data_IF_113540248903
#
_entry.id   IF_113540248903
#
_cell.length_a   1.000
_cell.length_b   1.000
_cell.length_c   1.000
_cell.angle_alpha   90.00
_cell.angle_beta   90.00
_cell.angle_gamma   90.00
#
_symmetry.space_group_name_H-M   'P 1'
#
loop_
_entity.id
_entity.type
_entity.pdbx_description
1 polymer ?
#
# COMPACT_ATOMS: atom_id res chain seq x y z
N UNK A 1 8.73 -19.11 17.19
CA UNK A 1 9.20 -17.59 17.09
C UNK A 1 7.80 -17.27 17.84
N UNK A 2 8.09 -16.67 18.53
CA UNK A 2 6.94 -15.72 19.50
C UNK A 2 6.73 -14.25 18.66
N UNK A 3 5.54 -13.62 19.14
CA UNK A 3 5.03 -11.98 18.19
C UNK A 3 6.70 -10.94 17.96
N UNK A 4 7.05 -11.24 19.13
CA UNK A 4 8.27 -10.12 19.41
C UNK A 4 9.11 -9.98 18.72
N UNK A 5 9.68 -11.64 18.90
CA UNK A 5 11.37 -12.20 17.89
C UNK A 5 10.57 -11.91 16.35
N UNK A 6 9.66 -12.51 15.74
CA UNK A 6 9.23 -12.13 14.72
C UNK A 6 9.22 -10.84 14.52
N UNK A 7 8.76 -10.23 15.14
CA UNK A 7 8.07 -8.52 14.72
C UNK A 7 9.75 -7.90 14.14
N UNK A 8 10.43 -8.14 15.39
CA UNK A 8 11.63 -7.91 15.38
C UNK A 8 12.60 -7.89 13.90
N UNK A 9 12.67 -9.49 13.55
CA UNK A 9 13.02 -9.95 12.11
C UNK A 9 12.42 -9.27 11.33
N UNK A 10 11.54 -9.44 11.15
CA UNK A 10 10.42 -8.59 10.06
C UNK A 10 10.95 -6.93 10.04
N UNK A 11 10.62 -6.49 10.70
CA UNK A 11 11.02 -4.99 10.74
C UNK A 11 12.60 -5.25 10.11
N UNK A 12 13.72 -5.80 10.77
CA UNK A 12 14.86 -5.72 10.04
C UNK A 12 14.63 -5.82 8.89
N UNK A 13 14.43 -7.22 7.95
CA UNK A 13 13.85 -7.87 6.79
C UNK A 13 13.29 -6.58 5.95
N UNK A 14 12.38 -5.94 6.24
CA UNK A 14 12.04 -4.54 5.65
C UNK A 14 12.58 -3.44 5.60
N UNK A 15 13.78 -2.96 6.81
CA UNK A 15 14.69 -1.52 6.47
C UNK A 15 16.06 -2.20 6.11
N UNK A 16 16.50 -3.38 5.99
CA UNK A 16 17.48 -3.94 4.74
C UNK A 16 16.83 -3.77 3.41
N UNK A 17 15.57 -3.65 3.06
CA UNK A 17 15.04 -4.02 1.60
C UNK A 17 15.36 -3.00 0.91
N UNK A 18 15.27 -1.47 1.35
CA UNK A 18 15.47 -0.39 0.91
C UNK A 18 15.17 0.83 1.34
N UNK A 19 15.75 2.16 1.12
CA UNK A 19 15.54 3.40 2.04
C UNK A 19 13.97 3.45 2.29
N UNK A 20 12.93 3.01 1.57
CA UNK A 20 11.50 3.23 1.93
C UNK A 20 11.03 2.25 3.01
N UNK A 21 11.77 0.88 2.61
CA UNK A 21 11.60 0.36 3.53
C UNK A 21 12.07 0.57 5.37
N UNK A 22 12.94 1.36 5.44
CA UNK A 22 13.36 1.55 6.16
C UNK A 22 13.26 2.47 7.02
N UNK A 23 12.79 3.83 6.36
CA UNK A 23 11.73 4.43 7.11
C UNK A 23 10.60 4.36 7.57
N UNK A 24 9.60 3.15 6.44
CA UNK A 24 8.63 2.37 7.16
C UNK A 24 8.95 1.73 8.36
N UNK A 25 9.79 0.76 8.30
CA UNK A 25 9.98 0.38 9.65
C UNK A 25 10.55 1.00 10.95
N UNK A 26 10.69 2.16 10.30
CA UNK A 26 11.26 3.37 11.34
C UNK A 26 10.30 4.15 12.13
N UNK A 27 8.82 4.26 11.39
CA UNK A 27 7.59 5.04 11.59
C UNK A 27 6.74 3.98 12.52
N UNK A 28 6.77 2.66 12.06
CA UNK A 28 6.19 1.86 12.88
C UNK A 28 6.73 1.98 14.17
N UNK A 29 8.01 1.54 14.48
CA UNK A 29 8.52 1.91 15.79
C UNK A 29 8.42 3.47 16.52
N UNK A 30 8.40 4.41 15.91
CA UNK A 30 8.29 5.50 16.47
C UNK A 30 6.45 5.76 16.78
N UNK A 31 5.95 5.81 16.01
CA UNK A 31 4.42 5.98 15.97
C UNK A 31 3.62 4.39 17.19
N UNK A 32 4.52 3.26 17.41
CA UNK A 32 4.34 2.33 17.97
C UNK A 32 2.80 1.61 17.40
N UNK A 33 3.07 1.21 15.91
CA UNK A 33 2.18 0.94 15.14
C UNK A 33 1.71 -0.71 15.34
N UNK A 34 0.81 -1.36 15.47
CA UNK A 34 1.06 -3.17 16.15
C UNK A 34 0.73 -3.30 14.78
N UNK A 35 1.92 -4.57 14.41
CA UNK A 35 2.09 -5.31 13.13
C UNK A 35 1.66 -6.64 13.41
N UNK A 36 0.76 -7.77 12.63
CA UNK A 36 0.88 -9.35 13.21
C UNK A 36 0.01 -9.78 11.78
N UNK A 37 -0.53 -10.36 12.40
CA UNK A 37 -1.28 -11.89 11.62
C UNK A 37 -2.64 -11.52 11.94
N UNK A 38 -3.96 -11.11 10.33
CA UNK A 38 -4.79 -11.06 11.47
C UNK A 38 -5.90 -11.79 9.93
N UNK A 39 -7.17 -12.62 9.75
CA UNK A 39 -8.09 -13.10 8.62
C UNK A 39 -8.50 -11.98 8.44
N UNK A 40 -8.48 -12.05 6.88
CA UNK A 40 -9.34 -11.30 6.08
C UNK A 40 -9.84 -12.01 5.09
N UNK A 41 -11.25 -11.51 3.99
CA UNK A 41 -11.29 -11.49 3.06
C UNK A 41 -9.78 -12.51 1.87
N UNK A 42 -10.23 -13.68 1.10
CA UNK A 42 -9.21 -14.14 0.07
C UNK A 42 -8.25 -12.83 -0.66
N UNK A 43 -9.09 -11.79 -1.62
CA UNK A 43 -8.59 -10.98 -1.88
C UNK A 43 -7.91 -9.93 -1.43
N UNK A 44 -7.43 -10.21 -0.08
CA UNK A 44 -6.80 -9.00 0.55
C UNK A 44 -5.39 -9.79 1.32
N UNK A 45 -4.15 -9.19 0.94
CA UNK A 45 -2.87 -9.47 1.09
C UNK A 45 -2.35 -8.84 2.64
N UNK A 46 -2.76 -7.66 2.71
CA UNK A 46 -2.23 -7.08 3.77
C UNK A 46 -3.40 -6.23 4.10
N UNK A 47 -3.50 -5.51 5.03
CA UNK A 47 -4.81 -4.57 5.86
C UNK A 47 -3.84 -3.09 6.87
N UNK A 48 -3.99 -2.32 6.67
CA UNK A 48 -4.25 -1.46 7.59
C UNK A 48 -5.48 -0.79 8.42
N UNK A 49 -5.29 -0.72 9.44
CA UNK A 49 -6.90 -0.29 10.44
C UNK A 49 -6.50 1.15 10.84
N UNK A 50 -7.72 1.97 11.10
CA UNK A 50 -7.97 3.46 11.91
C UNK A 50 -7.24 2.95 13.15
N UNK A 51 -7.13 2.14 14.12
CA UNK A 51 -6.26 2.18 15.07
C UNK A 51 -4.77 1.60 15.12
N UNK A 52 -4.20 2.17 14.19
CA UNK A 52 -2.73 2.16 14.02
C UNK A 52 -2.01 0.78 14.28
N UNK A 53 -2.93 0.50 13.34
CA UNK A 53 -2.33 -1.44 13.16
C UNK A 53 -2.35 -1.52 11.94
N UNK A 54 -1.63 -2.72 11.36
CA UNK A 54 -1.26 -3.67 9.85
C UNK A 54 -1.21 -4.39 10.22
N UNK A 55 -2.17 -5.21 9.09
CA UNK A 55 -1.84 -7.33 9.46
C UNK A 55 -1.98 -7.84 8.09
N UNK A 56 -0.83 -8.78 7.88
CA UNK A 56 -1.09 -9.52 6.81
C UNK A 56 -2.05 -10.02 6.79
N UNK A 57 -2.80 -10.85 5.74
CA UNK A 57 -3.61 -12.03 6.12
C UNK A 57 -2.79 -13.29 6.06
N UNK A 58 -3.59 -13.85 7.38
CA UNK A 58 -3.51 -15.36 7.56
C UNK A 58 -3.92 -15.92 6.37
N UNK A 59 -4.46 -16.05 5.43
CA UNK A 59 -4.86 -16.59 4.68
C UNK A 59 -3.70 -17.24 3.56
N UNK A 60 -2.54 -16.01 3.59
CA UNK A 60 -1.94 -16.20 2.61
C UNK A 60 -0.11 -16.03 3.56
N UNK A 61 -0.45 -15.94 4.46
CA UNK A 61 1.01 -15.84 4.88
C UNK A 61 1.08 -15.97 6.63
N UNK A 62 2.04 -16.94 7.06
CA UNK A 62 2.21 -17.46 8.35
C UNK A 62 3.26 -16.19 8.95
N UNK A 63 3.68 -16.37 9.87
CA UNK A 63 4.89 -15.51 10.56
C UNK A 63 6.51 -16.04 9.76
N UNK A 64 6.47 -16.90 9.66
CA UNK A 64 7.69 -18.19 8.84
C UNK A 64 8.24 -17.72 7.47
N UNK A 65 6.64 -18.06 6.67
CA UNK A 65 6.73 -17.49 5.06
C UNK A 65 6.41 -16.06 4.86
N UNK A 66 6.16 -15.31 5.64
CA UNK A 66 6.24 -13.23 5.21
C UNK A 66 7.64 -13.32 5.49
N UNK A 67 8.75 -13.84 6.56
CA UNK A 67 10.11 -13.52 6.52
C UNK A 67 10.50 -13.89 5.30
N UNK A 68 10.35 -15.07 4.14
CA UNK A 68 10.80 -15.60 3.17
C UNK A 68 10.18 -14.76 1.71
N UNK A 69 9.21 -14.21 2.03
CA UNK A 69 8.26 -13.86 0.95
C UNK A 69 8.75 -12.36 0.74
N UNK A 70 9.29 -12.21 -0.83
CA UNK A 70 8.97 -10.75 -1.38
C UNK A 70 8.26 -9.76 -1.41
N UNK A 71 6.81 -10.52 -1.57
CA UNK A 71 5.61 -9.55 -1.20
C UNK A 71 4.87 -9.34 0.04
N UNK A 72 4.97 -10.03 0.85
CA UNK A 72 5.45 -9.51 2.29
C UNK A 72 5.62 -7.87 2.47
N UNK A 73 7.14 -8.26 2.46
CA UNK A 73 7.77 -7.10 2.33
C UNK A 73 6.93 -5.95 1.86
N UNK A 74 6.70 -5.86 0.58
CA UNK A 74 6.27 -4.83 -0.25
C UNK A 74 5.24 -4.92 0.12
N UNK A 75 4.62 -5.27 1.02
CA UNK A 75 2.93 -5.31 1.60
C UNK A 75 3.10 -4.43 2.66
N UNK A 76 4.09 -4.50 3.27
CA UNK A 76 4.40 -3.31 4.80
C UNK A 76 4.95 -2.29 4.26
N UNK A 77 5.11 -1.99 3.06
CA UNK A 77 5.84 -0.78 2.47
C UNK A 77 4.38 0.00 2.59
N UNK A 78 3.51 -0.52 1.99
CA UNK A 78 2.66 -0.05 1.11
C UNK A 78 1.30 0.05 1.81
N UNK A 79 1.03 -0.52 3.65
CA UNK A 79 0.24 -0.48 4.42
C UNK A 79 0.79 0.33 5.72
N UNK A 80 2.07 0.68 5.21
CA UNK A 80 2.52 2.21 6.50
C UNK A 80 2.88 3.12 5.78
N UNK A 81 2.71 3.22 4.09
CA UNK A 81 1.98 4.33 3.52
C UNK A 81 1.07 4.95 3.44
N UNK A 82 -0.19 3.95 3.69
CA UNK A 82 -1.35 4.29 3.93
C UNK A 82 -1.41 5.20 5.64
N UNK A 83 -0.67 4.40 6.75
CA UNK A 83 -0.97 4.77 7.89
C UNK A 83 -0.07 5.99 8.23
N UNK A 84 0.66 6.66 7.29
CA UNK A 84 1.69 7.97 6.99
C UNK A 84 0.75 9.22 6.83
N UNK A 85 -0.05 8.81 5.31
CA UNK A 85 -0.76 9.64 4.71
C UNK A 85 -2.20 10.01 5.37
N UNK A 86 -2.26 8.97 6.45
CA UNK A 86 -3.62 9.65 7.18
C UNK A 86 -5.01 8.96 6.26
N UNK A 87 -6.10 8.73 7.01
CA UNK A 87 -7.47 8.22 6.53
C UNK A 87 -8.00 8.62 5.36
N UNK A 88 -7.71 10.35 5.65
CA UNK A 88 -8.44 11.34 4.48
C UNK A 88 -7.89 10.91 3.48
N UNK A 89 -6.82 11.07 3.02
CA UNK A 89 -6.05 10.47 1.95
C UNK A 89 -5.77 8.86 1.59
N UNK A 90 -5.55 8.22 2.29
CA UNK A 90 -5.15 6.57 2.33
C UNK A 90 -7.01 6.38 1.58
N UNK A 91 -7.81 6.62 2.16
CA UNK A 91 -9.48 6.12 0.97
C UNK A 91 -9.52 7.16 -0.24
N UNK A 92 -8.55 6.81 -1.00
CA UNK A 92 -8.39 7.96 -1.75
C UNK A 92 -7.91 7.43 -3.26
N UNK A 93 -8.27 7.02 -4.41
CA UNK A 93 -7.20 6.87 -5.81
C UNK A 93 -5.72 7.06 -5.79
N UNK A 94 -6.14 8.42 -5.25
CA UNK A 94 -4.19 9.16 -4.96
C UNK A 94 -3.68 8.34 -3.90
N UNK A 95 -4.32 8.54 -3.08
CA UNK A 95 -3.30 7.30 -1.60
C UNK A 95 -2.98 6.03 -2.13
N UNK A 96 -3.82 5.12 -2.67
CA UNK A 96 -3.71 4.27 -3.40
C UNK A 96 -2.76 3.95 -4.39
N UNK A 97 -2.82 5.17 -4.83
CA UNK A 97 -1.91 5.01 -6.77
C UNK A 97 -0.30 5.48 -5.83
N UNK A 98 -0.03 6.32 -4.97
CA UNK A 98 1.32 6.56 -3.78
C UNK A 98 1.71 5.10 -3.61
N UNK A 99 0.41 4.28 -2.84
CA UNK A 99 0.96 2.86 -2.12
C UNK A 99 1.20 2.21 -2.80
N UNK A 100 0.78 1.92 -4.09
CA UNK A 100 0.80 0.90 -5.13
C UNK A 100 2.05 1.38 -5.65
N UNK A 101 2.67 2.78 -6.27
CA UNK A 101 3.56 2.65 -6.98
C UNK A 101 5.44 2.55 -5.85
N UNK A 102 4.64 2.67 -4.39
CA UNK A 102 6.19 2.46 -3.30
C UNK A 102 5.93 0.91 -3.45
N UNK A 103 4.87 0.32 -3.49
CA UNK A 103 5.05 -1.46 -2.99
C UNK A 103 5.79 -1.83 -4.41
N UNK A 104 5.21 -1.44 -5.50
CA UNK A 104 5.43 -2.11 -6.81
C UNK A 104 6.87 -1.91 -7.35
N UNK A 105 7.37 -0.84 -6.97
CA UNK A 105 8.87 -0.77 -7.49
C UNK A 105 9.98 -0.97 -6.83
N UNK A 106 9.71 -1.31 -5.39
CA UNK A 106 10.36 -2.19 -4.43
C UNK A 106 10.44 -3.71 -4.89
N UNK A 107 9.03 -4.02 -5.17
CA UNK A 107 8.78 -5.83 -5.74
C UNK A 107 9.32 -6.14 -6.74
N UNK A 108 9.49 -4.89 -7.93
CA UNK A 108 10.22 -5.15 -9.13
C UNK A 108 11.99 -5.03 -8.55
N UNK A 109 11.99 -4.10 -7.54
CA UNK A 109 13.47 -4.65 -7.17
C UNK A 109 14.47 -5.61 -6.72
N UNK A 110 13.18 -6.27 -5.81
CA UNK A 110 13.45 -7.01 -5.01
C UNK A 110 13.71 -8.45 -5.53
N UNK A 111 13.16 -8.79 -6.70
CA UNK A 111 12.64 -9.65 -7.43
C UNK A 111 13.13 -10.20 -8.74
N UNK A 112 13.69 -8.94 -9.02
CA UNK A 112 14.36 -7.89 -10.73
C UNK A 112 13.24 -8.57 -11.79
N UNK A 113 12.00 -8.77 -11.68
CA UNK A 113 10.84 -9.21 -12.42
C UNK A 113 10.41 -7.89 -13.09
N UNK A 114 10.16 -8.39 -14.26
CA UNK A 114 9.11 -7.57 -15.52
C UNK A 114 7.55 -7.68 -14.83
N UNK A 115 7.03 -7.02 -14.43
CA UNK A 115 5.59 -6.89 -13.82
C UNK A 115 4.55 -6.82 -15.24
N UNK A 116 3.17 -6.84 -14.47
CA UNK A 116 2.79 -6.86 -15.38
C UNK A 116 2.30 -5.84 -16.07
N UNK A 117 1.48 -5.62 -17.75
CA UNK A 117 1.60 -4.58 -18.62
C UNK A 117 1.17 -3.18 -17.19
N UNK A 118 -0.15 -3.51 -17.10
CA UNK A 118 -1.13 -2.73 -16.32
C UNK A 118 -0.49 -2.16 -15.02
N UNK A 119 0.82 -2.80 -14.38
CA UNK A 119 1.29 -2.20 -13.05
C UNK A 119 3.02 -1.31 -13.91
N UNK A 120 3.34 -1.58 -14.94
CA UNK A 120 4.30 -1.23 -15.68
C UNK A 120 3.40 0.63 -15.82
N UNK A 121 2.30 0.61 -16.81
CA UNK A 121 2.03 1.63 -17.26
C UNK A 121 1.51 2.60 -15.48
N UNK A 122 1.20 1.81 -14.51
CA UNK A 122 0.74 1.90 -13.63
C UNK A 122 1.68 2.93 -12.44
N UNK A 123 2.83 2.64 -12.90
CA UNK A 123 4.50 2.97 -12.22
C UNK A 123 4.89 4.01 -13.01
N UNK A 124 4.74 4.55 -14.42
CA UNK A 124 4.64 5.02 -14.90
C UNK A 124 3.99 6.55 -14.78
N UNK A 125 3.08 6.09 -14.33
CA UNK A 125 2.25 7.70 -13.95
C UNK A 125 2.59 8.48 -12.89
N UNK A 126 2.73 10.04 -13.04
CA UNK A 126 2.89 11.15 -12.43
C UNK A 126 2.01 11.23 -11.23
N UNK A 127 2.77 11.11 -10.10
CA UNK A 127 1.81 11.18 -8.75
C UNK A 127 1.54 12.46 -7.94
N UNK A 128 -0.14 12.92 -8.58
CA UNK A 128 -0.35 14.19 -8.70
C UNK A 128 -2.20 14.52 -8.62
N UNK A 129 -2.37 15.54 -9.06
CA UNK A 129 -3.63 15.68 -8.13
C UNK A 129 -4.63 16.21 -9.91
N UNK A 130 -4.16 15.13 -11.11
CA UNK A 130 -4.40 15.65 -11.97
C UNK A 130 -6.25 14.15 -12.49
N UNK A 131 -6.98 15.07 -12.63
CA UNK A 131 -7.76 13.96 -12.67
C UNK A 131 -8.17 13.08 -13.69
N UNK A 132 -7.48 12.89 -14.56
CA UNK A 132 -7.06 12.36 -16.14
C UNK A 132 -6.10 11.03 -15.27
N UNK A 133 -5.34 11.27 -15.11
CA UNK A 133 -4.44 10.46 -14.59
C UNK A 133 -5.14 9.41 -13.69
N UNK A 134 -5.72 10.24 -12.39
CA UNK A 134 -6.39 9.44 -11.58
C UNK A 134 -7.44 8.15 -12.13
N UNK A 135 -8.02 9.23 -12.98
CA UNK A 135 -9.03 7.80 -13.21
C UNK A 135 -8.22 6.66 -14.43
N UNK A 136 -7.44 7.21 -14.96
CA UNK A 136 -6.63 5.91 -15.50
C UNK A 136 -5.99 4.67 -14.69
N UNK A 137 -5.31 5.53 -13.31
CA UNK A 137 -4.81 4.85 -12.53
C UNK A 137 -6.13 4.01 -11.50
N UNK A 138 -7.20 4.15 -11.45
CA UNK A 138 -7.67 3.40 -10.70
C UNK A 138 -8.29 2.62 -11.85
N UNK A 139 -8.37 2.41 -13.32
CA UNK A 139 -8.45 1.79 -14.61
C UNK A 139 -7.59 0.73 -14.46
N UNK A 140 -6.47 0.91 -14.11
CA UNK A 140 -5.34 0.48 -14.16
C UNK A 140 -5.41 -0.88 -12.96
N UNK A 141 -5.40 0.18 -11.84
CA UNK A 141 -5.50 -1.06 -10.64
C UNK A 141 -7.17 -1.92 -10.70
N UNK A 142 -8.10 -1.71 -11.03
CA UNK A 142 -9.09 -2.33 -11.29
C UNK A 142 -8.92 -3.53 -12.60
N UNK A 143 -8.27 -3.32 -13.55
CA UNK A 143 -7.92 -4.40 -14.44
C UNK A 143 -6.93 -5.06 -13.58
N UNK A 144 -5.67 -4.83 -13.20
CA UNK A 144 -4.80 -5.75 -12.29
C UNK A 144 -5.31 -6.94 -10.60
N UNK A 145 -6.05 -6.25 -10.41
CA UNK A 145 -6.44 -6.81 -8.91
C UNK A 145 -7.74 -6.95 -9.39
N UNK A 146 -8.90 -6.76 -9.90
CA UNK A 146 -10.13 -7.05 -10.22
C UNK A 146 -10.63 -5.74 -9.56
N UNK A 147 -12.40 -6.69 -10.17
CA UNK A 147 -13.77 -5.80 -9.43
C UNK A 147 -13.77 -5.44 -8.20
N UNK A 148 -13.45 -7.03 -7.76
CA UNK A 148 -13.37 -7.17 -5.79
C UNK A 148 -12.22 -6.34 -4.84
N UNK A 149 -11.91 -5.55 -5.54
CA UNK A 149 -10.62 -4.39 -5.22
C UNK A 149 -11.12 -3.56 -4.96
N UNK A 150 -12.33 -2.64 -5.37
CA UNK A 150 -13.09 -1.98 -4.95
C UNK A 150 -12.69 -0.50 -4.96
N UNK A 151 -11.35 -0.55 -6.02
CA UNK A 151 -10.89 1.14 -6.08
C UNK A 151 -12.13 1.73 -6.95
N UNK A 152 -12.96 1.26 -7.51
CA UNK A 152 -14.30 2.40 -8.35
C UNK A 152 -14.89 2.74 -7.18
N UNK A 153 -15.21 2.18 -5.83
CA UNK A 153 -15.81 3.07 -4.90
C UNK A 153 -15.27 4.25 -4.35
N UNK A 154 -13.88 4.07 -4.41
CA UNK A 154 -12.81 5.11 -4.24
C UNK A 154 -12.79 6.86 -4.67
N UNK A 155 -12.68 7.69 -3.73
CA UNK A 155 -13.23 9.29 -4.37
C UNK A 155 -11.26 9.44 -5.16
N UNK A 156 -11.64 9.90 -6.17
CA UNK A 156 -9.97 10.26 -6.85
C UNK A 156 -9.21 10.79 -6.01
N UNK A 157 -9.25 11.63 -5.79
CA UNK A 157 -8.70 12.65 -4.82
C UNK A 157 -9.07 12.57 -3.29
N UNK A 158 -8.10 12.76 -2.34
CA UNK A 158 -8.11 12.61 -1.09
C UNK A 158 -9.27 13.89 -0.56
N UNK A 159 -10.46 13.47 0.26
CA UNK A 159 -11.95 13.58 0.52
C UNK A 159 -11.84 15.32 0.55
N UNK A 160 -11.01 15.81 1.36
CA UNK A 160 -11.46 17.28 1.27
C UNK A 160 -10.66 18.05 0.36
N UNK A 161 -9.97 17.44 -0.86
CA UNK A 161 -9.86 18.34 -2.27
C UNK A 161 -11.44 17.69 -2.93
N UNK A 162 -11.40 16.62 -2.93
CA UNK A 162 -12.55 16.24 -3.90
C UNK A 162 -13.74 17.08 -3.40
N UNK A 163 -14.15 17.54 -2.29
CA UNK A 163 -14.94 18.75 -1.94
C UNK A 163 -14.83 19.91 -2.55
N UNK A 164 -13.64 20.48 -2.34
CA UNK A 164 -13.00 21.82 -3.00
C UNK A 164 -13.24 21.62 -3.97
N UNK A 165 -13.07 20.36 -5.22
CA UNK A 165 -12.88 20.21 -6.55
C UNK A 165 -14.35 20.47 -6.93
N UNK A 166 -15.50 19.96 -6.06
CA UNK A 166 -17.24 20.23 -6.53
C UNK A 166 -17.83 21.05 -5.90
N UNK A 167 -17.00 22.27 -4.93
CA UNK A 167 -17.41 23.54 -5.22
C UNK A 167 -16.95 24.74 -5.52
N UNK A 168 -15.78 24.52 -6.58
CA UNK A 168 -14.80 25.56 -6.71
C UNK A 168 -15.10 25.35 -8.56
N UNK A 169 -15.10 23.72 -8.69
CA UNK A 169 -14.91 23.42 -10.08
C UNK A 169 -13.39 23.46 -11.28
N UNK A 170 -12.32 23.51 -10.05
CA UNK A 170 -11.34 24.51 -10.45
C UNK A 170 -10.12 22.90 -10.14
N UNK A 171 -9.67 22.38 -11.26
CA UNK A 171 -8.62 21.39 -11.30
C UNK A 171 -7.32 21.84 -10.35
N UNK A 172 -7.21 21.06 -9.80
CA UNK A 172 -5.62 21.13 -9.05
C UNK A 172 -4.31 20.47 -9.27
#
# INVERSE_FOLDING_TARGET
MNQAEWLDRYLKKVSESSEEGAEAARFVREKNIRVGMKRARRSVGAFWTLGKSFFLNKLHYTMESALENPRAVTLFVHEVRHLQQGILTALSIYGELDAWQYEFRLYKRLTGRTLKPELEELLALSLGHDRATLRQARSLMTKFAGFWYLAWLLPLFPIHKEIAYWVTRKNF
#
